data_IF_251936370118
#
_entry.id   IF_251936370118
#
_cell.length_a   1.000
_cell.length_b   1.000
_cell.length_c   1.000
_cell.angle_alpha   90.00
_cell.angle_beta   90.00
_cell.angle_gamma   90.00
#
_symmetry.space_group_name_H-M   'P 1'
#
loop_
_entity.id
_entity.type
_entity.pdbx_description
1 polymer ?
#
# COMPACT_ATOMS: atom_id res chain seq x y z
N UNK A 1 -30.38 -5.85 -40.15
CA UNK A 1 -29.60 -6.43 -38.76
C UNK A 1 -30.20 -6.07 -37.49
N UNK A 2 -31.05 -6.67 -36.40
CA UNK A 2 -31.76 -6.23 -35.37
C UNK A 2 -30.11 -6.21 -34.67
N UNK A 3 -30.29 -4.95 -33.59
CA UNK A 3 -29.52 -4.80 -32.28
C UNK A 3 -29.86 -5.31 -31.55
N UNK A 4 -29.36 -6.78 -31.17
CA UNK A 4 -29.93 -7.42 -29.88
C UNK A 4 -30.13 -6.44 -28.58
N UNK A 5 -31.05 -6.13 -28.36
CA UNK A 5 -30.67 -5.56 -26.96
C UNK A 5 -30.08 -6.12 -25.92
N UNK A 6 -29.38 -5.58 -25.58
CA UNK A 6 -28.37 -5.87 -24.64
C UNK A 6 -29.16 -5.62 -22.99
N UNK A 7 -30.04 -6.43 -22.98
CA UNK A 7 -30.95 -6.00 -21.52
C UNK A 7 -29.95 -6.31 -20.36
N UNK A 8 -28.76 -6.50 -20.48
CA UNK A 8 -27.85 -6.57 -19.09
C UNK A 8 -26.75 -5.01 -19.30
N UNK A 9 -26.93 -4.48 -20.35
CA UNK A 9 -26.47 -3.13 -20.16
C UNK A 9 -27.66 -1.83 -19.89
N UNK A 10 -28.71 -2.33 -19.90
CA UNK A 10 -29.52 -1.17 -20.01
C UNK A 10 -29.82 -1.35 -18.39
N UNK A 11 -29.78 -2.76 -18.26
CA UNK A 11 -29.66 -2.26 -16.16
C UNK A 11 -28.73 -2.17 -15.81
N UNK A 12 -27.65 -2.22 -15.94
CA UNK A 12 -26.24 -1.74 -15.50
C UNK A 12 -26.46 -0.13 -15.54
N UNK A 13 -27.39 0.55 -16.91
CA UNK A 13 -27.46 1.89 -16.94
C UNK A 13 -28.04 2.13 -15.55
N UNK A 14 -29.36 1.58 -15.62
CA UNK A 14 -30.31 2.13 -14.89
C UNK A 14 -30.23 1.63 -13.10
N UNK A 15 -29.52 0.96 -13.31
CA UNK A 15 -28.69 0.84 -11.58
C UNK A 15 -27.54 2.59 -11.59
N UNK A 16 -26.50 2.69 -12.32
CA UNK A 16 -25.60 3.23 -12.54
C UNK A 16 -26.37 4.94 -12.35
N UNK A 17 -27.18 5.02 -12.58
CA UNK A 17 -28.06 6.76 -12.76
C UNK A 17 -28.91 6.28 -11.46
N UNK A 18 -29.39 5.09 -10.60
CA UNK A 18 -29.86 5.19 -9.24
C UNK A 18 -28.94 5.84 -8.38
N UNK A 19 -28.14 4.92 -8.50
CA UNK A 19 -26.68 4.74 -7.69
C UNK A 19 -25.95 6.67 -7.44
N UNK A 20 -25.38 6.80 -8.55
CA UNK A 20 -25.55 7.96 -8.70
C UNK A 20 -26.27 9.16 -8.01
N UNK A 21 -27.53 8.81 -7.95
CA UNK A 21 -28.70 10.02 -7.83
C UNK A 21 -28.57 10.09 -6.49
N UNK A 22 -28.43 8.13 -5.51
CA UNK A 22 -28.43 8.32 -4.33
C UNK A 22 -27.05 8.92 -3.52
N UNK A 23 -26.15 8.47 -4.42
CA UNK A 23 -24.93 9.36 -3.61
C UNK A 23 -24.86 10.98 -3.50
N UNK A 24 -25.41 11.71 -5.00
CA UNK A 24 -25.45 12.91 -4.86
C UNK A 24 -26.38 13.71 -3.92
N UNK A 25 -27.59 13.10 -4.05
CA UNK A 25 -28.86 13.59 -3.24
C UNK A 25 -28.25 13.16 -1.68
N UNK A 26 -27.72 11.88 -1.01
CA UNK A 26 -26.98 11.81 0.30
C UNK A 26 -26.15 13.59 0.85
N UNK A 27 -25.34 13.80 -0.39
CA UNK A 27 -24.04 14.69 0.29
C UNK A 27 -24.59 15.84 -0.24
N UNK A 28 -25.32 15.90 -1.42
CA UNK A 28 -26.42 17.57 -1.43
C UNK A 28 -26.95 17.95 -0.54
N UNK A 29 -27.72 17.44 0.54
CA UNK A 29 -28.33 17.82 1.68
C UNK A 29 -27.45 18.31 2.83
N UNK A 30 -26.16 17.64 2.70
CA UNK A 30 -25.22 17.82 3.88
C UNK A 30 -24.24 18.65 3.37
N UNK A 31 -23.71 19.17 2.10
CA UNK A 31 -22.55 19.87 1.27
C UNK A 31 -22.29 20.87 2.16
N UNK A 32 -23.04 21.46 3.01
CA UNK A 32 -22.60 23.20 3.91
C UNK A 32 -21.84 22.25 5.07
N UNK A 33 -21.59 21.43 5.56
CA UNK A 33 -20.69 20.61 6.58
C UNK A 33 -19.55 20.32 6.18
N UNK A 34 -18.36 20.82 7.33
CA UNK A 34 -17.01 20.88 6.78
C UNK A 34 -16.26 19.22 6.68
N UNK A 35 -17.02 18.55 7.83
CA UNK A 35 -16.97 17.13 8.14
C UNK A 35 -16.95 16.21 6.71
N UNK A 36 -18.03 16.90 6.29
CA UNK A 36 -18.37 16.70 4.83
C UNK A 36 -17.15 16.31 3.05
N UNK A 37 -17.23 17.41 3.46
CA UNK A 37 -16.04 18.20 2.72
C UNK A 37 -14.88 17.09 2.79
N UNK A 38 -13.87 17.32 4.32
CA UNK A 38 -13.58 16.69 4.97
C UNK A 38 -13.28 15.05 4.67
N UNK A 39 -14.90 14.84 4.06
CA UNK A 39 -14.61 12.91 3.94
C UNK A 39 -13.76 12.56 2.71
N UNK A 40 -14.16 13.18 1.81
CA UNK A 40 -14.10 13.45 -0.26
C UNK A 40 -12.34 13.64 -0.43
N UNK A 41 -11.71 12.38 -0.34
CA UNK A 41 -10.44 12.47 -0.93
C UNK A 41 -10.12 13.54 -1.87
N UNK A 42 -9.37 14.53 -2.40
CA UNK A 42 -9.78 14.97 -3.73
C UNK A 42 -8.73 14.64 -4.67
N UNK A 43 -7.32 13.75 -4.18
CA UNK A 43 -6.89 13.07 -5.10
C UNK A 43 -7.14 11.54 -5.16
N UNK A 44 -7.90 11.22 -4.84
CA UNK A 44 -8.70 10.01 -5.17
C UNK A 44 -9.46 10.25 -6.02
N UNK A 45 -10.10 11.21 -6.11
CA UNK A 45 -11.08 11.56 -7.15
C UNK A 45 -10.24 12.20 -8.36
N UNK A 46 -8.89 12.76 -8.62
CA UNK A 46 -8.19 13.19 -9.38
C UNK A 46 -7.47 12.05 -10.33
N UNK A 47 -7.52 11.03 -9.64
CA UNK A 47 -7.14 9.63 -10.42
C UNK A 47 -8.04 8.98 -10.64
N UNK A 48 -9.50 9.14 -10.15
CA UNK A 48 -10.80 8.75 -10.77
C UNK A 48 -11.27 9.50 -12.38
N UNK A 49 -11.04 10.78 -12.29
CA UNK A 49 -10.87 11.31 -13.35
C UNK A 49 -9.94 10.97 -14.66
N UNK A 50 -8.99 10.32 -14.75
CA UNK A 50 -8.04 9.87 -15.16
C UNK A 50 -8.75 8.29 -15.87
N UNK A 51 -8.91 7.57 -14.72
CA UNK A 51 -9.60 6.09 -15.00
C UNK A 51 -10.88 6.35 -15.83
N UNK A 52 -11.36 7.35 -15.25
CA UNK A 52 -13.11 7.32 -16.57
C UNK A 52 -12.92 8.02 -17.42
N UNK A 53 -11.52 8.95 -18.09
CA UNK A 53 -11.06 9.57 -18.84
C UNK A 53 -10.86 8.35 -20.07
N UNK A 54 -9.64 7.16 -19.50
CA UNK A 54 -9.63 5.81 -20.23
C UNK A 54 -10.77 5.18 -20.46
N UNK A 55 -11.91 4.67 -19.66
CA UNK A 55 -13.03 4.39 -20.01
C UNK A 55 -13.83 4.77 -21.21
N UNK A 56 -13.85 6.16 -21.25
CA UNK A 56 -14.63 6.72 -22.05
C UNK A 56 -14.15 6.90 -23.19
N UNK A 57 -13.00 6.62 -23.63
CA UNK A 57 -12.30 6.26 -24.62
C UNK A 57 -12.48 4.81 -25.38
N UNK A 58 -12.45 3.80 -24.22
CA UNK A 58 -12.08 2.87 -24.58
C UNK A 58 -13.73 2.41 -25.45
N UNK A 59 -15.01 3.15 -24.59
CA UNK A 59 -16.67 2.62 -24.73
C UNK A 59 -17.12 3.51 -26.17
N UNK A 60 -15.86 4.86 -26.28
CA UNK A 60 -15.78 5.11 -27.36
C UNK A 60 -15.37 4.69 -28.72
N UNK A 61 -14.67 4.05 -28.69
CA UNK A 61 -13.56 3.21 -29.65
C UNK A 61 -14.71 1.77 -29.97
N UNK A 62 -15.32 1.01 -28.77
CA UNK A 62 -16.67 0.05 -28.61
C UNK A 62 -17.54 0.56 -29.42
N UNK A 63 -17.84 1.85 -29.87
CA UNK A 63 -18.86 2.05 -30.14
C UNK A 63 -20.28 1.76 -28.81
N UNK A 64 -20.28 2.08 -27.74
CA UNK A 64 -20.94 1.45 -26.56
C UNK A 64 -21.60 2.63 -26.14
N UNK A 65 -22.94 2.67 -26.92
CA UNK A 65 -23.94 3.56 -26.57
C UNK A 65 -23.98 4.26 -24.64
N UNK A 66 -24.26 2.89 -24.15
CA UNK A 66 -24.42 2.83 -22.89
C UNK A 66 -23.37 2.69 -21.68
N UNK A 67 -22.25 2.45 -22.61
CA UNK A 67 -20.70 2.65 -22.12
C UNK A 67 -20.22 4.31 -21.82
N UNK A 68 -20.62 4.80 -22.87
CA UNK A 68 -20.50 6.20 -23.21
C UNK A 68 -20.93 7.23 -21.97
N UNK A 69 -22.43 6.80 -22.12
CA UNK A 69 -23.78 7.40 -21.19
C UNK A 69 -23.12 7.21 -20.03
N UNK A 70 -22.63 6.01 -19.51
CA UNK A 70 -22.12 5.46 -17.96
C UNK A 70 -20.87 6.45 -17.80
N UNK A 71 -20.33 6.39 -18.56
CA UNK A 71 -18.68 7.22 -18.03
C UNK A 71 -19.13 8.59 -18.28
N UNK A 72 -20.26 9.11 -18.82
CA UNK A 72 -20.03 11.16 -18.75
C UNK A 72 -20.59 10.81 -17.38
N UNK A 73 -21.77 10.03 -16.54
CA UNK A 73 -22.33 10.22 -15.27
C UNK A 73 -21.30 10.03 -14.74
N UNK A 74 -20.43 8.61 -14.62
CA UNK A 74 -19.39 8.77 -13.54
C UNK A 74 -18.19 10.08 -13.63
N UNK A 75 -18.02 10.56 -14.66
CA UNK A 75 -17.68 11.69 -14.76
C UNK A 75 -18.31 12.89 -14.09
N UNK A 76 -19.34 12.92 -14.36
CA UNK A 76 -20.44 13.77 -13.76
C UNK A 76 -20.16 13.96 -12.07
N UNK A 77 -20.57 12.83 -11.84
CA UNK A 77 -20.30 12.26 -10.16
C UNK A 77 -19.00 12.56 -9.62
N UNK A 78 -18.01 11.98 -10.45
CA UNK A 78 -16.23 12.74 -9.60
C UNK A 78 -16.14 14.47 -9.50
N UNK A 79 -16.81 15.05 -10.83
CA UNK A 79 -16.63 16.69 -10.82
C UNK A 79 -17.51 17.00 -9.73
N UNK A 80 -19.48 16.54 -9.26
CA UNK A 80 -19.65 16.82 -8.32
C UNK A 80 -18.55 16.39 -6.61
N UNK A 81 -17.90 15.63 -6.97
CA UNK A 81 -17.62 14.78 -5.32
C UNK A 81 -16.47 15.73 -5.30
N UNK A 82 -15.49 16.37 -6.09
CA UNK A 82 -14.27 17.39 -6.38
C UNK A 82 -15.18 18.61 -5.79
N UNK A 83 -16.34 19.22 -6.19
CA UNK A 83 -17.18 20.63 -6.23
C UNK A 83 -17.49 20.30 -4.61
N UNK A 84 -17.62 19.16 -4.42
CA UNK A 84 -18.08 18.91 -2.56
C UNK A 84 -16.97 18.84 -1.80
N UNK A 85 -15.82 18.31 -2.11
CA UNK A 85 -14.73 18.47 -1.20
C UNK A 85 -13.95 19.40 -1.08
N UNK A 86 -13.65 20.11 -2.41
CA UNK A 86 -13.10 21.58 -2.44
C UNK A 86 -14.21 22.35 -1.61
N UNK A 87 -15.03 22.25 -1.05
CA UNK A 87 -16.02 22.99 0.72
C UNK A 87 -16.42 24.31 -0.43
N UNK A 88 -17.16 24.15 -1.97
CA UNK A 88 -17.38 25.81 -2.50
C UNK A 88 -18.59 26.00 -1.55
N UNK A 89 -19.83 25.03 -1.40
CA UNK A 89 -20.83 25.23 -0.08
C UNK A 89 -20.47 25.57 0.82
N UNK A 90 -19.55 25.86 1.71
CA UNK A 90 -19.10 25.75 3.09
C UNK A 90 -19.60 27.52 3.32
N UNK A 91 -19.66 27.47 4.31
CA UNK A 91 -20.12 29.48 5.12
C UNK A 91 -18.95 29.97 4.90
N UNK A 92 -17.55 29.62 5.71
CA UNK A 92 -16.62 29.48 5.75
C UNK A 92 -15.61 30.04 5.40
N UNK A 93 -16.34 29.56 3.59
CA UNK A 93 -15.22 30.22 2.55
C UNK A 93 -15.53 30.63 1.67
N UNK A 94 -17.07 31.61 2.05
CA UNK A 94 -17.49 32.58 1.10
C UNK A 94 -16.92 33.56 0.27
N UNK A 95 -15.56 33.80 0.61
CA UNK A 95 -14.84 34.78 0.09
C UNK A 95 -13.44 34.46 -0.36
N UNK A 96 -13.62 33.16 -0.55
CA UNK A 96 -12.55 32.60 -1.34
C UNK A 96 -12.90 32.13 -2.77
N UNK A 97 -12.02 31.85 -4.38
CA UNK A 97 -12.50 31.56 -5.42
C UNK A 97 -11.95 30.30 -5.09
N UNK A 98 -12.36 29.82 -6.22
CA UNK A 98 -12.51 27.68 -6.17
C UNK A 98 -10.79 27.53 -6.55
N UNK A 99 -10.65 27.68 -6.99
CA UNK A 99 -8.27 28.14 -6.74
C UNK A 99 -8.14 27.72 -5.91
N UNK A 100 -8.06 29.11 -4.87
CA UNK A 100 -7.90 28.81 -3.13
C UNK A 100 -8.27 27.74 -2.21
N UNK A 101 -9.74 27.89 -2.94
CA UNK A 101 -10.37 26.72 -1.91
C UNK A 101 -9.80 25.37 -2.62
N UNK A 102 -9.54 25.23 -3.63
CA UNK A 102 -8.99 23.66 -4.71
C UNK A 102 -7.61 23.56 -3.42
N UNK A 103 -6.65 24.86 -4.09
CA UNK A 103 -5.32 24.94 -3.22
C UNK A 103 -5.37 24.16 -1.60
N UNK A 104 -6.21 25.24 -0.90
CA UNK A 104 -6.13 24.65 0.48
C UNK A 104 -6.46 23.52 0.77
N UNK A 105 -8.16 22.93 0.14
CA UNK A 105 -8.26 21.28 0.61
C UNK A 105 -7.12 20.24 -0.05
N UNK A 106 -6.59 20.42 -1.34
CA UNK A 106 -5.39 20.14 -1.67
C UNK A 106 -4.36 19.90 -0.63
N UNK A 107 -3.93 20.99 -0.22
CA UNK A 107 -2.86 21.32 0.86
C UNK A 107 -3.41 20.50 2.31
N UNK A 108 -4.39 20.11 2.35
CA UNK A 108 -5.15 19.82 3.74
C UNK A 108 -4.67 18.15 3.68
N UNK A 109 -4.82 17.53 2.34
CA UNK A 109 -4.53 16.32 1.79
C UNK A 109 -3.23 15.65 2.53
N UNK A 110 -2.49 16.73 1.25
CA UNK A 110 -1.19 17.23 1.70
C UNK A 110 -0.69 17.05 3.20
N UNK A 111 -1.49 18.19 4.05
CA UNK A 111 -1.61 18.24 5.55
C UNK A 111 -1.71 17.11 6.39
N UNK A 112 -2.30 16.19 5.67
CA UNK A 112 -2.85 14.69 6.52
C UNK A 112 -1.24 13.77 6.52
N UNK A 113 -0.56 14.11 5.45
CA UNK A 113 0.79 13.51 6.26
C UNK A 113 1.74 14.13 6.74
N UNK A 114 1.12 15.67 6.85
CA UNK A 114 2.01 16.43 7.93
C UNK A 114 1.52 15.94 9.61
N UNK A 115 -0.06 15.53 9.48
CA UNK A 115 0.13 15.51 10.89
C UNK A 115 0.06 13.87 11.39
N UNK A 116 0.22 13.05 10.17
CA UNK A 116 0.91 11.70 10.38
C UNK A 116 2.24 11.89 11.02
N UNK A 117 3.19 12.51 10.52
CA UNK A 117 4.42 12.74 10.90
C UNK A 117 4.76 13.68 12.29
N UNK A 118 3.59 14.29 12.17
CA UNK A 118 3.49 15.58 13.69
C UNK A 118 3.16 14.28 14.59
N UNK A 119 2.82 13.66 14.66
CA UNK A 119 2.08 12.52 15.26
C UNK A 119 3.64 11.86 15.78
N UNK A 120 4.09 11.28 15.21
CA UNK A 120 5.33 10.53 15.28
C UNK A 120 6.78 11.54 15.63
N UNK A 121 6.14 12.93 16.30
CA UNK A 121 7.54 13.40 17.30
C UNK A 121 8.19 12.65 18.24
N UNK A 122 9.49 12.54 18.08
CA UNK A 122 10.45 12.07 18.48
C UNK A 122 9.81 10.03 19.22
N UNK A 123 9.60 9.19 17.49
CA UNK A 123 9.95 8.44 18.21
C UNK A 123 10.24 7.30 18.47
N UNK A 124 9.94 6.62 19.76
CA UNK A 124 10.71 5.23 19.93
C UNK A 124 11.53 4.14 18.50
N UNK A 125 12.87 4.55 18.70
CA UNK A 125 13.67 3.36 17.37
C UNK A 125 13.83 4.71 16.12
N UNK A 126 13.37 5.79 16.24
CA UNK A 126 13.69 6.85 15.41
C UNK A 126 14.93 6.06 14.05
N UNK A 127 15.81 6.10 14.62
CA UNK A 127 17.17 5.48 13.47
C UNK A 127 16.35 4.24 12.74
N UNK A 128 16.25 2.89 13.37
CA UNK A 128 14.96 1.99 12.22
C UNK A 128 14.27 2.39 11.85
N UNK A 129 12.82 3.43 12.50
CA UNK A 129 12.29 3.98 10.97
C UNK A 129 12.17 4.65 9.89
N UNK A 130 13.86 5.06 9.94
CA UNK A 130 14.26 6.14 9.23
C UNK A 130 14.62 5.17 7.86
N UNK A 131 15.26 4.11 9.01
CA UNK A 131 16.11 2.71 7.87
C UNK A 131 15.07 2.11 6.88
N UNK A 132 14.03 1.44 8.01
CA UNK A 132 12.69 1.02 7.23
C UNK A 132 11.99 1.79 6.15
N UNK A 133 12.24 3.11 6.50
CA UNK A 133 11.21 4.42 5.36
C UNK A 133 12.18 4.19 4.16
N UNK A 134 13.57 4.26 4.37
CA UNK A 134 14.52 4.22 3.15
C UNK A 134 14.31 3.24 2.86
N UNK A 135 14.85 1.84 3.14
CA UNK A 135 14.72 0.72 2.74
C UNK A 135 13.40 0.47 1.58
N UNK A 136 12.31 1.03 1.95
CA UNK A 136 10.97 0.72 1.64
C UNK A 136 11.02 1.39 0.25
N UNK A 137 11.42 3.02 0.51
CA UNK A 137 11.67 3.47 -1.10
C UNK A 137 12.51 3.61 -1.71
N UNK A 138 13.17 1.83 -1.18
CA UNK A 138 14.56 1.30 -2.49
C UNK A 138 13.93 0.49 -2.80
N UNK A 139 12.83 -0.19 -2.36
CA UNK A 139 12.62 -1.47 -2.99
C UNK A 139 12.49 -1.71 -4.79
N UNK A 140 12.25 -0.80 -5.62
CA UNK A 140 12.12 -0.73 -6.85
C UNK A 140 13.45 -0.14 -7.48
N UNK A 141 14.80 0.14 -6.82
CA UNK A 141 15.85 0.91 -6.96
C UNK A 141 15.62 2.43 -7.28
N UNK A 142 14.66 2.67 -7.49
CA UNK A 142 14.17 4.33 -7.91
C UNK A 142 13.26 5.01 -7.36
N UNK A 143 14.19 6.13 -6.25
CA UNK A 143 12.93 6.81 -5.91
C UNK A 143 12.72 7.67 -6.67
N UNK A 144 11.29 7.94 -6.62
CA UNK A 144 10.23 8.82 -7.89
C UNK A 144 10.36 10.29 -6.89
N UNK A 145 10.25 11.32 -8.19
CA UNK A 145 10.16 12.62 -7.34
C UNK A 145 8.85 12.54 -6.11
N UNK A 146 7.99 12.09 -6.31
CA UNK A 146 7.01 12.46 -5.02
C UNK A 146 7.17 11.42 -3.77
N UNK A 147 8.10 10.44 -3.69
CA UNK A 147 8.29 9.59 -2.56
C UNK A 147 9.31 10.68 -2.18
N UNK A 148 10.57 11.38 -2.80
CA UNK A 148 11.69 11.89 -2.32
C UNK A 148 10.86 13.37 -1.56
N UNK A 149 9.42 13.98 -1.88
CA UNK A 149 8.64 14.95 -1.26
C UNK A 149 8.31 14.36 0.04
N UNK A 150 7.86 12.87 0.45
CA UNK A 150 7.62 12.50 1.52
C UNK A 150 8.59 12.18 2.73
N UNK A 151 9.86 11.69 1.91
CA UNK A 151 10.81 11.22 2.72
C UNK A 151 11.43 12.40 3.13
N UNK A 152 11.65 14.06 2.18
CA UNK A 152 12.14 14.95 2.68
C UNK A 152 11.10 15.58 4.18
N UNK A 153 10.12 15.49 4.27
CA UNK A 153 9.24 15.74 4.96
C UNK A 153 9.46 14.68 6.36
N UNK A 154 9.37 13.85 5.99
CA UNK A 154 9.82 12.66 7.46
C UNK A 154 11.05 13.17 8.22
N UNK A 155 12.13 13.61 7.22
CA UNK A 155 13.41 13.74 8.05
C UNK A 155 13.53 14.93 8.71
N UNK A 156 12.83 15.93 7.78
CA UNK A 156 12.95 17.30 8.63
C UNK A 156 12.14 17.37 10.04
N UNK A 157 11.09 16.86 9.85
CA UNK A 157 10.09 16.57 11.21
C UNK A 157 11.10 15.76 12.07
N UNK A 158 11.58 15.05 11.72
CA UNK A 158 12.31 14.43 13.07
C UNK A 158 13.90 14.88 13.31
N UNK A 159 14.21 16.45 12.41
CA UNK A 159 15.57 17.22 12.46
C UNK A 159 16.56 16.21 12.10
N UNK A 160 16.52 15.91 10.95
CA UNK A 160 17.70 14.71 10.38
C UNK A 160 17.63 15.49 9.27
N UNK A 161 18.99 15.57 8.45
CA UNK A 161 19.24 15.49 7.38
C UNK A 161 19.42 13.75 6.40
N UNK A 162 18.66 14.40 5.06
CA UNK A 162 19.30 13.25 4.11
C UNK A 162 19.46 14.20 2.67
N UNK A 163 20.48 13.19 2.24
CA UNK A 163 21.16 13.15 0.88
C UNK A 163 20.42 12.32 0.24
N UNK A 164 19.02 12.35 -0.54
CA UNK A 164 18.49 11.08 -1.27
C UNK A 164 18.87 11.54 -2.45
N UNK A 165 19.97 12.09 -3.48
CA UNK A 165 20.89 11.95 -4.13
C UNK A 165 21.70 10.97 -3.85
N UNK A 166 22.53 10.97 -2.51
CA UNK A 166 23.29 10.20 -2.32
C UNK A 166 22.72 8.34 -1.88
N UNK A 167 21.19 7.81 -1.61
CA UNK A 167 20.92 6.76 -1.75
C UNK A 167 20.68 6.04 -3.07
N UNK A 168 22.55 5.23 -2.97
CA UNK A 168 22.12 4.67 -4.36
C UNK A 168 21.68 2.98 -3.75
N UNK A 169 20.82 2.72 -4.88
CA UNK A 169 20.52 1.30 -4.54
C UNK A 169 21.91 -0.06 -4.62
N UNK A 170 21.67 -0.27 -3.40
CA UNK A 170 23.04 -1.48 -3.48
C UNK A 170 21.93 -2.71 -4.73
N UNK A 171 22.74 -3.05 -5.36
CA UNK A 171 22.11 -4.29 -6.12
C UNK A 171 22.36 -5.54 -5.68
N UNK A 172 21.69 -5.46 -4.30
CA UNK A 172 21.48 -6.53 -3.63
C UNK A 172 20.04 -7.10 -4.76
N UNK A 173 19.83 -8.48 -4.23
CA UNK A 173 18.61 -9.23 -4.90
C UNK A 173 17.85 -8.85 -3.84
N UNK A 174 16.23 -9.14 -4.70
CA UNK A 174 15.31 -9.00 -4.09
C UNK A 174 15.19 -9.71 -2.37
N UNK A 175 15.54 -10.97 -2.49
CA UNK A 175 15.51 -11.52 -1.41
C UNK A 175 16.26 -10.88 -0.29
N UNK A 176 17.42 -10.63 -0.45
CA UNK A 176 18.38 -9.79 0.61
C UNK A 176 17.73 -8.31 1.12
N UNK A 177 17.51 -7.67 0.30
CA UNK A 177 16.51 -6.50 0.67
C UNK A 177 14.99 -6.48 1.58
N UNK A 178 14.32 -7.55 1.43
CA UNK A 178 13.32 -8.33 2.17
C UNK A 178 13.67 -8.49 3.59
N UNK A 179 14.92 -9.66 3.74
CA UNK A 179 15.82 -9.95 4.89
C UNK A 179 16.30 -9.00 5.21
N UNK A 180 16.85 -7.76 5.10
CA UNK A 180 16.95 -6.44 5.56
C UNK A 180 16.02 -5.79 6.02
N UNK A 181 15.04 -5.96 5.74
CA UNK A 181 13.68 -4.77 6.18
C UNK A 181 12.99 -5.76 7.18
N UNK A 182 12.87 -7.16 6.97
CA UNK A 182 12.11 -7.85 8.20
C UNK A 182 12.95 -8.00 9.55
N UNK A 183 14.36 -7.79 9.30
CA UNK A 183 14.84 -8.05 10.47
C UNK A 183 15.12 -6.56 11.30
N UNK A 184 15.00 -5.38 10.03
CA UNK A 184 15.44 -4.26 10.70
C UNK A 184 13.56 -3.86 11.27
N UNK A 185 12.73 -4.51 10.65
CA UNK A 185 11.24 -4.13 11.91
C UNK A 185 11.35 -5.32 12.80
N UNK A 186 11.62 -6.43 12.50
CA UNK A 186 11.68 -6.92 14.06
C UNK A 186 12.34 -6.47 15.30
N UNK A 187 14.13 -5.64 15.26
CA UNK A 187 14.92 -4.84 15.88
C UNK A 187 14.04 -3.74 16.14
N UNK A 188 13.00 -3.04 15.53
CA UNK A 188 12.14 -1.63 15.66
C UNK A 188 11.07 -2.68 16.38
N UNK A 189 10.23 -3.95 16.35
CA UNK A 189 9.36 -4.14 17.36
C UNK A 189 9.83 -4.52 18.62
N UNK A 190 10.68 -4.84 18.82
CA UNK A 190 11.97 -5.78 20.14
C UNK A 190 11.98 -4.60 21.09
N UNK A 191 11.65 -3.20 20.68
CA UNK A 191 12.01 -2.14 21.10
C UNK A 191 10.63 -1.58 22.30
N UNK A 192 9.74 -2.46 21.23
CA UNK A 192 8.47 -2.33 22.31
C UNK A 192 7.46 -0.85 21.70
N UNK A 193 8.00 -0.47 20.76
CA UNK A 193 6.93 0.66 20.43
C UNK A 193 5.26 0.75 20.86
N UNK A 194 5.19 2.28 20.81
CA UNK A 194 3.87 2.22 20.89
C UNK A 194 2.95 2.18 19.72
N UNK A 195 1.82 1.34 20.26
CA UNK A 195 1.15 0.94 19.05
C UNK A 195 0.31 1.92 18.03
N UNK A 196 0.04 3.36 18.65
CA UNK A 196 -0.44 3.76 17.51
C UNK A 196 1.24 4.46 16.81
N UNK A 197 2.32 4.55 17.31
CA UNK A 197 3.16 4.58 16.53
C UNK A 197 3.42 3.97 15.35
N UNK A 198 3.28 2.25 15.36
CA UNK A 198 3.64 1.59 14.17
C UNK A 198 2.19 1.38 13.16
N UNK A 199 0.64 1.49 14.09
CA UNK A 199 -0.05 1.93 12.95
C UNK A 199 0.67 3.00 11.85
N UNK A 200 0.90 4.39 12.35
CA UNK A 200 1.67 5.03 11.52
C UNK A 200 2.33 5.00 10.97
N UNK A 201 3.52 4.29 11.15
CA UNK A 201 4.81 3.69 10.27
C UNK A 201 3.93 3.02 8.97
N UNK A 202 2.70 1.80 9.56
CA UNK A 202 2.08 1.46 8.37
C UNK A 202 1.21 2.23 7.50
N UNK A 203 0.63 3.13 7.90
CA UNK A 203 0.03 4.55 7.12
C UNK A 203 1.04 4.90 6.46
N UNK A 204 2.69 5.28 6.98
CA UNK A 204 3.40 5.93 5.79
C UNK A 204 4.19 4.97 4.89
N UNK A 205 3.77 3.81 4.88
CA UNK A 205 4.64 2.51 3.91
C UNK A 205 3.51 2.80 3.15
N UNK A 206 1.94 2.74 3.05
CA UNK A 206 1.10 2.60 2.29
C UNK A 206 1.43 3.55 1.55
N UNK A 207 1.51 4.46 2.03
CA UNK A 207 1.54 5.92 1.33
C UNK A 207 2.72 6.41 0.33
N UNK A 208 4.12 5.64 1.18
CA UNK A 208 4.86 5.87 0.18
C UNK A 208 5.25 5.17 -1.18
N UNK A 209 4.33 3.49 -1.15
CA UNK A 209 4.18 2.45 -2.14
C UNK A 209 3.45 2.92 -3.24
N UNK A 210 2.67 3.90 -2.99
CA UNK A 210 1.28 4.40 -3.52
C UNK A 210 1.88 5.85 -4.25
N UNK A 211 2.69 6.36 -3.56
CA UNK A 211 3.11 8.16 -3.98
C UNK A 211 3.12 7.91 -5.24
N UNK A 212 4.21 7.68 -6.01
CA UNK A 212 3.91 7.75 -7.72
C UNK A 212 3.17 7.41 -8.38
N UNK A 213 2.00 6.48 -8.30
CA UNK A 213 0.64 5.70 -8.45
C UNK A 213 0.75 4.59 -9.28
N UNK A 214 2.31 3.67 -9.18
CA UNK A 214 2.43 2.44 -9.82
C UNK A 214 3.00 1.83 -9.24
N UNK A 215 2.70 1.00 -8.74
CA UNK A 215 2.72 -0.41 -7.76
C UNK A 215 3.58 -1.69 -8.57
N UNK A 216 4.65 -1.96 -8.54
CA UNK A 216 5.43 -2.96 -9.11
C UNK A 216 4.67 -4.16 -8.64
N UNK A 217 5.12 -5.63 -9.11
CA UNK A 217 4.68 -6.62 -8.72
C UNK A 217 5.58 -7.00 -7.27
N UNK A 218 6.64 -6.59 -7.55
CA UNK A 218 7.93 -6.98 -6.62
C UNK A 218 8.03 -6.10 -5.07
N UNK A 219 7.56 -4.43 -5.61
CA UNK A 219 7.18 -3.91 -4.53
C UNK A 219 5.44 -4.05 -3.59
N UNK A 220 4.87 -4.54 -4.56
CA UNK A 220 3.61 -4.55 -3.89
C UNK A 220 3.76 -6.39 -2.43
N UNK A 221 4.63 -7.07 -3.33
CA UNK A 221 4.92 -8.17 -2.82
C UNK A 221 5.60 -8.44 -0.71
N UNK A 222 6.91 -6.59 -1.24
CA UNK A 222 7.60 -6.99 -0.28
C UNK A 222 6.82 -5.63 0.37
N UNK A 223 6.11 -4.87 -0.09
CA UNK A 223 5.28 -3.69 1.32
C UNK A 223 4.17 -4.54 2.01
N UNK A 224 3.50 -5.36 0.81
CA UNK A 224 2.26 -6.05 1.74
C UNK A 224 3.32 -6.66 3.06
N UNK A 225 4.18 -7.78 2.84
CA UNK A 225 4.90 -8.60 3.89
C UNK A 225 5.04 -7.47 4.79
N UNK A 226 5.93 -6.45 4.95
CA UNK A 226 5.79 -5.56 5.93
C UNK A 226 4.91 -5.19 6.50
N UNK A 227 4.16 -4.97 5.98
CA UNK A 227 2.33 -3.95 6.33
C UNK A 227 1.97 -5.26 7.42
N UNK A 228 2.27 -6.46 6.71
CA UNK A 228 1.39 -7.34 8.03
C UNK A 228 2.06 -7.63 8.44
N UNK A 229 3.60 -7.61 8.79
CA UNK A 229 4.25 -8.09 10.30
C UNK A 229 3.84 -6.59 10.90
N UNK A 230 3.41 -5.35 10.62
CA UNK A 230 3.80 -4.20 11.79
C UNK A 230 2.38 -4.30 12.02
N UNK A 231 1.22 -4.49 11.23
CA UNK A 231 -0.22 -4.50 11.71
C UNK A 231 -0.32 -5.88 12.69
N UNK A 232 0.31 -7.09 12.34
CA UNK A 232 0.15 -8.04 13.28
C UNK A 232 0.60 -7.66 14.59
N UNK A 233 1.71 -7.00 14.89
CA UNK A 233 2.35 -6.20 16.71
C UNK A 233 1.15 -5.09 17.17
N UNK A 234 0.70 -4.34 16.21
CA UNK A 234 -0.61 -3.70 16.80
C UNK A 234 -1.67 -4.12 17.38
N UNK A 235 -1.99 -5.34 16.56
CA UNK A 235 -3.33 -6.22 16.99
C UNK A 235 -3.22 -7.15 17.81
N UNK A 236 -2.01 -7.34 18.99
CA UNK A 236 -2.00 -8.19 20.22
C UNK A 236 -2.92 -8.86 20.88
N UNK A 237 -2.50 -9.93 20.10
CA UNK A 237 -3.84 -11.53 20.74
C UNK A 237 -4.46 -11.89 19.75
N UNK A 238 -4.53 -11.52 18.33
CA UNK A 238 -5.38 -12.44 16.78
C UNK A 238 -4.47 -13.30 16.12
N UNK A 239 -5.04 -14.87 16.40
CA UNK A 239 -4.84 -15.60 15.73
C UNK A 239 -4.30 -15.02 14.40
N UNK A 240 -2.94 -14.84 13.99
CA UNK A 240 -2.46 -14.41 12.85
C UNK A 240 -1.76 -15.16 12.41
N UNK A 241 -2.32 -15.92 11.49
CA UNK A 241 -1.90 -17.40 10.72
C UNK A 241 -0.31 -16.61 9.93
N UNK A 242 0.64 -17.64 10.56
CA UNK A 242 2.01 -17.65 9.80
C UNK A 242 2.51 -18.57 8.90
N UNK A 243 3.54 -18.37 8.25
CA UNK A 243 3.70 -19.04 6.93
C UNK A 243 5.23 -19.39 7.54
N UNK A 244 5.49 -20.75 7.26
CA UNK A 244 6.65 -20.96 7.34
C UNK A 244 7.41 -21.92 6.04
N UNK A 245 8.54 -21.70 6.05
CA UNK A 245 8.77 -22.58 4.70
C UNK A 245 10.11 -23.99 5.77
N UNK A 246 9.69 -24.80 5.15
CA UNK A 246 9.86 -26.35 6.26
C UNK A 246 10.67 -26.65 4.55
N UNK A 247 11.98 -26.81 5.09
CA UNK A 247 12.84 -27.66 4.33
C UNK A 247 13.29 -29.21 4.55
N UNK A 248 13.01 -30.29 3.53
CA UNK A 248 13.08 -31.54 4.08
C UNK A 248 14.28 -32.20 3.25
N UNK A 249 15.42 -32.04 4.01
CA UNK A 249 16.34 -32.96 3.04
C UNK A 249 16.45 -34.41 3.41
N UNK A 250 16.51 -34.73 1.69
CA UNK A 250 16.41 -36.24 1.44
C UNK A 250 17.39 -36.88 1.42
N UNK A 251 18.91 -36.02 1.36
CA UNK A 251 20.15 -37.01 1.74
C UNK A 251 21.01 -36.21 2.25
N UNK A 252 22.54 -36.83 3.02
CA UNK A 252 23.34 -36.05 3.35
C UNK A 252 23.92 -34.77 3.19
N UNK A 253 24.54 -35.19 1.92
CA UNK A 253 24.88 -34.31 0.99
C UNK A 253 24.21 -32.63 1.11
N UNK A 254 22.53 -32.82 0.94
CA UNK A 254 21.41 -31.56 1.48
C UNK A 254 22.16 -31.43 2.53
N UNK A 255 21.87 -31.60 3.62
CA UNK A 255 22.01 -31.50 4.89
C UNK A 255 23.30 -30.63 5.06
N UNK A 256 24.78 -30.58 4.53
CA UNK A 256 25.90 -30.12 4.81
C UNK A 256 25.94 -28.77 3.81
N UNK A 257 24.99 -28.96 2.59
CA UNK A 257 24.54 -27.66 2.09
C UNK A 257 23.70 -26.43 2.41
N UNK A 258 22.74 -27.06 3.62
CA UNK A 258 21.66 -26.27 3.86
C UNK A 258 22.62 -25.61 5.29
N UNK A 259 23.69 -26.25 5.87
CA UNK A 259 24.51 -25.61 6.92
C UNK A 259 25.46 -24.33 6.35
N UNK A 260 25.52 -24.80 5.35
CA UNK A 260 26.81 -24.02 4.46
C UNK A 260 25.93 -22.47 4.32
N UNK A 261 24.81 -22.66 3.10
CA UNK A 261 24.28 -21.77 1.95
C UNK A 261 23.09 -21.14 3.34
N UNK A 262 22.40 -22.05 4.45
CA UNK A 262 21.51 -20.73 5.60
C UNK A 262 21.90 -21.67 6.67
N UNK A 263 22.76 -20.57 7.17
CA UNK A 263 23.47 -21.12 9.08
C UNK A 263 22.10 -20.75 9.43
N UNK A 264 21.46 -19.56 9.00
CA UNK A 264 20.19 -18.99 10.13
C UNK A 264 18.82 -20.01 10.32
N UNK A 265 18.89 -20.81 9.21
CA UNK A 265 17.78 -21.94 9.67
C UNK A 265 17.88 -23.13 10.87
N UNK A 266 16.41 -23.16 11.55
CA UNK A 266 16.52 -23.65 12.54
C UNK A 266 16.22 -25.10 12.46
N UNK A 267 17.09 -26.14 12.81
CA UNK A 267 17.01 -27.29 12.96
C UNK A 267 15.55 -27.92 14.06
N UNK A 268 14.88 -28.68 13.49
CA UNK A 268 14.11 -29.67 14.15
C UNK A 268 13.99 -30.72 13.67
N UNK A 269 13.61 -31.75 14.50
CA UNK A 269 13.63 -32.95 14.35
C UNK A 269 12.62 -33.86 14.86
N UNK A 270 11.71 -34.06 13.80
CA UNK A 270 9.94 -34.18 13.45
C UNK A 270 10.13 -35.56 13.56
N UNK A 271 9.04 -36.15 13.35
CA UNK A 271 8.50 -37.68 13.77
C UNK A 271 8.79 -38.40 12.26
N UNK A 272 8.63 -37.33 11.17
CA UNK A 272 8.97 -37.54 9.39
C UNK A 272 10.27 -37.31 9.08
N UNK A 273 11.07 -36.79 10.11
CA UNK A 273 12.63 -36.34 9.75
C UNK A 273 13.30 -35.32 10.29
N UNK A 274 14.30 -34.90 10.12
CA UNK A 274 15.18 -33.84 9.92
C UNK A 274 14.47 -32.74 9.45
N UNK A 275 14.23 -31.72 9.46
CA UNK A 275 13.18 -30.37 9.04
C UNK A 275 14.49 -29.29 9.15
N UNK A 276 14.49 -28.29 8.82
CA UNK A 276 15.19 -27.04 8.65
C UNK A 276 13.84 -26.09 8.61
N UNK A 277 13.85 -25.18 9.32
CA UNK A 277 12.57 -24.36 9.33
C UNK A 277 12.95 -22.62 9.29
N UNK A 278 12.30 -21.60 7.96
CA UNK A 278 12.31 -20.55 8.32
C UNK A 278 11.00 -20.11 8.91
N UNK A 279 11.28 -19.80 9.76
CA UNK A 279 10.16 -18.96 10.51
C UNK A 279 9.80 -17.57 10.59
N UNK A 280 9.68 -16.85 9.38
CA UNK A 280 9.77 -15.59 9.59
C UNK A 280 8.61 -15.29 8.32
N UNK A 281 7.88 -15.34 7.65
CA UNK A 281 7.05 -15.55 6.57
C UNK A 281 5.05 -15.21 7.29
N UNK A 282 4.44 -13.51 6.90
CA UNK A 282 3.50 -13.02 7.60
C UNK A 282 2.56 -13.45 6.06
N UNK A 283 2.71 -13.42 4.99
CA UNK A 283 2.26 -13.86 3.48
C UNK A 283 2.62 -15.35 2.60
N UNK A 284 1.58 -15.39 2.54
CA UNK A 284 1.80 -16.89 1.71
C UNK A 284 1.99 -16.47 0.70
N UNK A 285 2.14 -15.73 -0.10
CA UNK A 285 3.21 -15.17 -1.55
C UNK A 285 4.59 -15.19 -1.22
N UNK A 286 4.76 -14.51 -0.34
CA UNK A 286 5.97 -14.23 0.54
C UNK A 286 6.74 -15.78 0.60
N UNK A 287 6.05 -16.78 1.29
CA UNK A 287 6.42 -17.90 1.81
C UNK A 287 6.83 -18.98 0.25
N UNK A 288 5.71 -18.80 -0.27
CA UNK A 288 5.89 -19.20 -1.87
C UNK A 288 6.93 -19.04 -3.00
N UNK A 289 7.52 -17.74 -2.88
CA UNK A 289 8.75 -17.18 -3.01
C UNK A 289 9.81 -17.95 -2.65
N UNK A 290 10.18 -17.99 -1.32
CA UNK A 290 11.41 -18.43 -0.72
C UNK A 290 11.36 -20.44 -1.15
N UNK A 291 9.90 -20.74 -0.60
CA UNK A 291 9.95 -22.37 -1.37
C UNK A 291 10.38 -22.30 -2.85
N UNK A 292 9.97 -21.30 -3.31
CA UNK A 292 10.50 -21.90 -5.36
C UNK A 292 12.16 -21.51 -5.04
N UNK A 293 12.86 -20.82 -4.24
CA UNK A 293 14.01 -20.31 -4.14
C UNK A 293 14.80 -21.53 -3.76
N UNK A 294 14.22 -22.08 -2.44
CA UNK A 294 14.85 -23.48 -1.95
C UNK A 294 14.99 -24.36 -3.20
N UNK A 295 14.17 -24.71 -3.88
CA UNK A 295 13.72 -25.60 -4.86
C UNK A 295 15.10 -25.37 -6.36
N UNK A 296 15.34 -24.11 -6.88
CA UNK A 296 15.92 -23.94 -7.44
C UNK A 296 17.28 -24.06 -7.06
N UNK A 297 18.15 -24.28 -5.93
CA UNK A 297 19.23 -24.69 -5.29
C UNK A 297 19.33 -26.18 -4.94
N UNK A 298 17.80 -26.92 -5.35
CA UNK A 298 18.08 -28.45 -5.51
C UNK A 298 17.52 -28.66 -3.91
N UNK A 299 17.09 -28.13 -3.41
CA UNK A 299 16.43 -28.50 -1.83
C UNK A 299 14.95 -28.84 -1.94
N UNK A 300 14.36 -29.69 -1.05
CA UNK A 300 12.95 -29.82 -1.33
C UNK A 300 12.04 -29.12 0.37
N UNK A 301 11.82 -27.88 -1.03
CA UNK A 301 10.73 -26.98 0.61
C UNK A 301 9.43 -27.02 0.13
N UNK A 302 8.65 -27.28 1.42
CA UNK A 302 7.21 -27.07 1.09
C UNK A 302 6.40 -25.68 2.38
N UNK A 303 5.80 -24.87 1.92
CA UNK A 303 5.43 -24.18 2.37
C UNK A 303 4.44 -24.59 3.97
N UNK A 304 4.44 -24.33 5.10
CA UNK A 304 3.77 -25.13 6.00
C UNK A 304 3.04 -23.61 6.97
N UNK A 305 1.59 -23.92 7.36
CA UNK A 305 1.05 -22.78 7.90
C UNK A 305 1.45 -23.04 9.66
N UNK A 306 1.16 -22.04 10.52
CA UNK A 306 1.54 -22.08 11.31
C UNK A 306 0.15 -21.23 12.05
N UNK A 307 -0.87 -22.12 13.16
CA UNK A 307 -1.09 -21.18 13.64
C UNK A 307 -0.86 -20.43 15.23
#
# INVERSE_FOLDING_TARGET
>A
MGEEVNYAAWITLTLVISESYLRANKLWSRKHMQDVAESVSLMAQGVGLLTLGSFAIASYIDGSITGIVSSAIWFSMTVFMILVGTGVWLRNTKSMTFLEKFKMFFNKETHEVGDLIKDLYSPTGKNYLLDIIQKIALIDNEISDKEKVILEKVFKEWDEDIDIDSLSSNSNSMNQNIIEIQDLVDKYLDLSPPTNQVSRLVDLVKLLVKADGTVTDEEQLISEEIIFQLESYVTEGGEMVRYDVAIVPQRDDQRQTIKELFPQLKYTEEAHGDTYLNEKFFTLAMANIYCEEYKKVGLNAVVVIRD
#
